data_IF_279901975248
#
_entry.id   IF_279901975248
#
_cell.length_a   1.000
_cell.length_b   1.000
_cell.length_c   1.000
_cell.angle_alpha   90.00
_cell.angle_beta   90.00
_cell.angle_gamma   90.00
#
_symmetry.space_group_name_H-M   'P 1'
#
loop_
_entity.id
_entity.type
_entity.pdbx_description
1 polymer ?
#
# COMPACT_ATOMS: atom_id res chain seq x y z
N UNK A 1 13.85 10.67 -2.37
CA UNK A 1 14.59 10.95 -2.90
C UNK A 1 13.42 10.37 -4.37
N UNK A 2 13.34 10.35 -4.67
CA UNK A 2 12.45 9.87 -5.38
C UNK A 2 13.52 8.93 -6.35
N UNK A 3 13.66 8.48 -6.42
CA UNK A 3 14.05 7.60 -7.23
C UNK A 3 14.11 7.51 -8.75
N UNK A 4 14.06 7.42 -8.89
CA UNK A 4 13.96 7.57 -10.39
C UNK A 4 14.70 7.30 -10.96
N UNK A 5 14.69 7.38 -11.70
CA UNK A 5 15.29 6.78 -12.34
C UNK A 5 15.44 7.45 -13.35
N UNK A 6 16.29 7.28 -13.42
CA UNK A 6 16.17 7.86 -14.70
C UNK A 6 16.40 7.26 -15.30
N UNK A 7 16.70 7.04 -15.77
CA UNK A 7 16.94 6.80 -16.30
C UNK A 7 16.63 6.77 -17.34
N UNK A 8 16.40 6.38 -18.36
CA UNK A 8 15.84 6.75 -19.23
C UNK A 8 14.82 6.80 -19.54
N UNK A 9 14.86 7.34 -19.49
CA UNK A 9 14.12 8.37 -20.12
C UNK A 9 12.54 8.24 -20.25
N UNK A 10 12.64 7.25 -20.84
CA UNK A 10 11.44 6.69 -21.24
C UNK A 10 10.18 7.31 -20.57
N UNK A 11 10.47 6.77 -19.74
CA UNK A 11 9.38 6.99 -18.42
C UNK A 11 9.12 7.87 -18.00
N UNK A 12 9.94 8.62 -18.24
CA UNK A 12 10.08 9.93 -17.34
C UNK A 12 8.77 10.88 -17.35
N UNK A 13 7.84 10.44 -18.46
CA UNK A 13 6.47 11.06 -18.07
C UNK A 13 6.36 10.69 -16.48
N UNK A 14 6.33 9.75 -15.90
CA UNK A 14 5.88 9.24 -14.59
C UNK A 14 7.00 9.57 -13.61
N UNK A 15 6.99 10.81 -13.06
CA UNK A 15 7.37 11.00 -12.02
C UNK A 15 6.61 10.94 -10.82
N UNK A 16 6.84 9.96 -9.88
CA UNK A 16 5.50 10.10 -8.49
C UNK A 16 6.18 10.70 -7.24
N UNK A 17 5.74 11.89 -6.31
CA UNK A 17 6.04 12.26 -6.23
C UNK A 17 5.43 12.36 -4.54
N UNK A 18 5.64 11.33 -4.35
CA UNK A 18 5.31 10.67 -3.52
C UNK A 18 5.57 11.29 -1.90
N UNK A 19 4.90 11.77 -1.36
CA UNK A 19 5.29 12.39 0.28
C UNK A 19 4.21 11.47 1.39
N UNK A 20 3.52 10.20 0.81
CA UNK A 20 3.02 9.99 2.10
C UNK A 20 3.84 8.61 2.88
N UNK A 21 3.22 8.30 4.01
CA UNK A 21 4.40 6.93 4.22
C UNK A 21 3.36 5.82 4.30
N UNK A 22 3.45 4.76 3.26
CA UNK A 22 2.51 3.34 3.01
C UNK A 22 2.85 2.45 3.58
N UNK A 23 1.97 1.66 4.44
CA UNK A 23 2.31 0.33 5.18
C UNK A 23 1.02 -0.33 5.28
N UNK A 24 1.83 -1.32 4.52
CA UNK A 24 0.69 -2.40 4.28
C UNK A 24 0.48 -3.98 5.23
N UNK A 25 -0.61 -4.40 6.02
CA UNK A 25 0.05 -5.29 6.90
C UNK A 25 -1.04 -6.60 6.09
N UNK A 26 -0.27 -7.42 5.67
CA UNK A 26 -0.41 -8.78 4.70
C UNK A 26 -0.24 -9.64 5.15
N UNK A 27 -0.94 -10.64 4.41
CA UNK A 27 -0.27 -11.81 4.89
C UNK A 27 -0.38 -13.00 3.63
N UNK A 28 0.46 -14.25 4.07
CA UNK A 28 0.17 -15.08 3.23
C UNK A 28 -0.41 -15.94 2.93
N UNK A 29 -0.60 -16.16 1.09
CA UNK A 29 -1.96 -16.97 0.87
C UNK A 29 -2.74 -15.57 0.84
N UNK A 30 -3.06 -14.71 0.65
CA UNK A 30 -3.77 -13.87 0.86
C UNK A 30 -4.00 -12.82 -0.57
N UNK A 31 -4.92 -13.28 -1.73
CA UNK A 31 -5.19 -12.60 -3.33
C UNK A 31 -5.22 -11.48 -3.14
N UNK A 32 -5.91 -10.85 -1.56
CA UNK A 32 -6.45 -9.39 -1.71
C UNK A 32 -4.64 -8.61 -1.62
N UNK A 33 -4.59 -9.29 -0.76
CA UNK A 33 -2.41 -8.94 -0.15
C UNK A 33 -1.81 -8.69 -1.54
N UNK A 34 -2.04 -9.52 -2.14
CA UNK A 34 -0.78 -9.61 -3.45
C UNK A 34 -1.65 -8.39 -4.41
N UNK A 35 -2.96 -8.29 -4.63
CA UNK A 35 -3.55 -7.43 -5.64
C UNK A 35 -3.22 -5.79 -5.05
N UNK A 36 -2.83 -5.90 -4.14
CA UNK A 36 -2.68 -4.14 -3.25
C UNK A 36 -1.01 -4.21 -3.41
N UNK A 37 -0.27 -4.79 -3.50
CA UNK A 37 0.93 -4.92 -3.52
C UNK A 37 2.03 -4.78 -4.69
N UNK A 38 0.63 -5.48 -6.08
CA UNK A 38 1.33 -5.45 -7.17
C UNK A 38 0.88 -3.86 -7.64
N UNK A 39 0.07 -3.46 -7.20
CA UNK A 39 -1.14 -2.34 -7.63
C UNK A 39 -0.09 -0.85 -7.10
N UNK A 40 0.60 -1.13 -5.99
CA UNK A 40 1.58 -0.31 -5.75
C UNK A 40 2.87 -0.48 -6.05
N UNK A 41 3.39 -1.06 -6.65
CA UNK A 41 4.30 -1.72 -7.32
C UNK A 41 4.31 -0.93 -8.68
N UNK A 42 2.80 -1.10 -9.33
CA UNK A 42 3.10 -0.67 -10.86
C UNK A 42 2.89 0.89 -10.77
N UNK A 43 2.43 1.30 -9.72
CA UNK A 43 1.95 2.73 -9.98
C UNK A 43 3.71 3.75 -8.95
N UNK A 44 4.35 2.23 -9.01
CA UNK A 44 6.21 2.99 -8.92
C UNK A 44 6.16 3.66 -7.11
N UNK A 45 5.53 3.72 -6.06
CA UNK A 45 4.67 4.44 -4.94
C UNK A 45 5.77 2.93 -4.09
N UNK A 46 6.41 3.87 -3.15
CA UNK A 46 7.23 3.14 -2.24
C UNK A 46 6.31 2.88 -0.62
N UNK A 47 6.62 1.84 -0.28
CA UNK A 47 5.46 1.42 0.92
C UNK A 47 6.13 0.22 1.65
N UNK A 48 5.73 -0.31 2.88
CA UNK A 48 6.35 -1.14 3.81
C UNK A 48 5.36 -2.18 3.32
N UNK A 49 5.61 -3.42 3.62
CA UNK A 49 4.96 -4.62 3.69
C UNK A 49 5.27 -5.11 4.64
N UNK A 50 4.44 -5.30 5.95
CA UNK A 50 4.78 -5.90 7.21
C UNK A 50 3.87 -7.12 6.60
N UNK A 51 4.39 -8.75 7.64
CA UNK A 51 3.56 -10.19 6.89
C UNK A 51 3.61 -10.47 8.19
N UNK A 52 1.86 -11.01 8.43
CA UNK A 52 1.93 -11.66 9.30
C UNK A 52 2.83 -13.10 9.80
N UNK A 53 3.01 -13.36 10.83
CA UNK A 53 4.29 -14.24 11.25
C UNK A 53 5.80 -13.61 11.23
N UNK A 54 6.01 -12.69 10.39
CA UNK A 54 7.26 -11.94 10.31
C UNK A 54 7.20 -10.94 11.45
N UNK A 55 6.40 -9.40 10.82
CA UNK A 55 6.71 -8.38 11.62
C UNK A 55 5.76 -8.18 12.59
N UNK A 56 4.28 -9.06 12.41
CA UNK A 56 3.50 -8.79 13.53
C UNK A 56 3.20 -10.14 13.74
N UNK A 57 2.03 -10.73 15.02
CA UNK A 57 1.29 -11.39 15.32
C UNK A 57 -0.13 -11.20 15.07
N UNK A 58 -0.60 -11.78 14.91
CA UNK A 58 -2.80 -11.86 14.97
C UNK A 58 -3.10 -11.31 15.84
N UNK A 59 -2.44 -11.18 17.22
CA UNK A 59 -2.93 -10.72 18.25
C UNK A 59 -2.24 -9.25 18.29
N UNK A 60 -1.32 -8.89 17.62
CA UNK A 60 -0.82 -7.50 17.46
C UNK A 60 -1.56 -6.84 16.15
N UNK A 61 -2.43 -7.50 15.51
CA UNK A 61 -3.38 -7.18 14.23
C UNK A 61 -4.37 -6.62 14.79
N UNK A 62 -4.98 -7.76 15.71
CA UNK A 62 -6.49 -7.60 16.38
C UNK A 62 -6.45 -6.45 17.35
N UNK A 63 -5.72 -6.27 17.87
CA UNK A 63 -5.39 -5.27 18.93
C UNK A 63 -5.40 -4.37 18.15
N UNK A 64 -4.49 -4.10 17.36
CA UNK A 64 -4.41 -3.04 16.37
C UNK A 64 -5.26 -2.10 15.73
N UNK A 65 -6.11 -3.23 14.57
CA UNK A 65 -7.04 -3.03 13.87
C UNK A 65 -9.00 -3.81 14.41
N UNK A 66 -9.01 -4.25 15.43
CA UNK A 66 -10.04 -5.14 16.21
C UNK A 66 -10.33 -6.25 15.38
N UNK A 67 -10.73 -6.87 16.45
CA UNK A 67 -11.15 -8.62 16.13
C UNK A 67 -11.72 -8.63 15.11
N UNK A 68 -12.67 -8.26 14.22
CA UNK A 68 -13.36 -7.93 12.91
C UNK A 68 -12.57 -7.94 11.70
N UNK A 69 -11.28 -7.53 11.76
CA UNK A 69 -10.31 -6.73 11.17
C UNK A 69 -9.87 -7.95 9.79
N UNK A 70 -9.47 -7.91 8.62
CA UNK A 70 -9.30 -8.49 7.29
C UNK A 70 -8.37 -8.04 6.87
N UNK A 71 -7.40 -9.06 5.90
CA UNK A 71 -6.07 -8.77 5.22
C UNK A 71 -6.37 -8.31 4.16
N UNK A 72 -6.17 -7.29 3.32
CA UNK A 72 -4.48 -6.61 4.25
C UNK A 72 -5.39 -5.27 4.73
N UNK A 73 -4.38 -4.46 5.31
CA UNK A 73 -4.91 -3.44 6.33
C UNK A 73 -3.73 -2.58 5.68
N UNK A 74 -4.11 -1.13 5.11
CA UNK A 74 -3.33 -0.31 4.51
C UNK A 74 -3.25 1.16 5.61
N UNK A 75 -2.14 1.16 6.02
CA UNK A 75 -2.11 2.70 7.16
C UNK A 75 -1.08 3.39 6.06
N UNK A 76 -1.82 5.18 5.95
CA UNK A 76 -1.26 6.03 5.40
C UNK A 76 -0.92 7.28 5.80
N UNK A 77 0.21 7.61 6.03
CA UNK A 77 0.56 8.96 7.38
C UNK A 77 -0.04 7.90 8.81
N UNK A 78 0.35 6.63 9.09
CA UNK A 78 -0.45 6.50 10.54
C UNK A 78 -1.74 6.75 10.78
N UNK A 79 -2.48 6.76 9.60
CA UNK A 79 -4.39 6.43 9.41
C UNK A 79 -4.62 5.70 8.47
N UNK A 80 -5.45 4.97 9.25
CA UNK A 80 -6.19 3.53 8.91
C UNK A 80 -7.16 3.89 8.19
N UNK A 81 -6.15 3.44 6.50
CA UNK A 81 -6.93 3.45 5.36
C UNK A 81 -8.07 1.88 5.03
N UNK A 82 -7.86 1.27 5.46
CA UNK A 82 -8.87 0.03 5.02
C UNK A 82 -8.15 -0.85 4.72
N UNK A 83 -8.95 -1.75 3.98
CA UNK A 83 -8.43 -2.60 3.29
C UNK A 83 -8.28 -2.43 1.12
N UNK A 84 -8.58 -3.79 0.86
CA UNK A 84 -7.74 -3.48 -0.41
C UNK A 84 -8.68 -2.38 -1.35
N UNK A 85 -10.08 -2.20 -1.12
CA UNK A 85 -11.06 -1.20 -1.75
C UNK A 85 -10.89 0.01 -1.18
N UNK A 86 -10.66 0.37 -0.23
CA UNK A 86 -10.35 1.71 0.22
C UNK A 86 -9.04 2.22 -0.11
N UNK A 87 -7.84 1.13 -0.31
CA UNK A 87 -6.94 1.81 -0.63
C UNK A 87 -6.94 2.13 -2.01
N UNK A 88 -7.70 1.64 -3.18
CA UNK A 88 -8.05 1.93 -4.16
C UNK A 88 -8.69 3.51 -4.46
N UNK A 89 -9.96 3.40 -3.40
CA UNK A 89 -10.37 5.06 -3.82
C UNK A 89 -9.27 5.98 -3.28
N UNK A 90 -8.43 5.66 -2.20
CA UNK A 90 -7.36 6.77 -1.76
C UNK A 90 -6.45 6.90 -2.41
N UNK A 91 -6.22 6.15 -3.54
CA UNK A 91 -5.57 6.23 -4.47
C UNK A 91 -5.62 6.87 -5.85
N UNK A 92 -7.08 6.67 -5.71
CA UNK A 92 -8.12 7.96 -6.87
C UNK A 92 -8.22 9.13 -6.18
N UNK A 93 -8.27 9.58 -5.08
CA UNK A 93 -8.77 10.55 -4.56
C UNK A 93 -7.10 11.42 -4.72
N UNK A 94 -6.54 10.45 -4.43
CA UNK A 94 -4.74 11.35 -4.49
C UNK A 94 -4.20 11.42 -5.27
N UNK A 95 -4.72 11.31 -6.50
CA UNK A 95 -4.28 11.04 -8.07
C UNK A 95 -3.19 10.23 -8.12
N UNK A 96 -3.17 9.35 -7.59
CA UNK A 96 -2.05 8.29 -8.20
C UNK A 96 -2.69 7.21 -8.90
N UNK A 97 -3.81 7.11 -9.07
CA UNK A 97 -5.05 6.46 -10.08
C UNK A 97 -5.75 7.02 -11.14
N UNK A 98 -5.96 6.73 -12.17
CA UNK A 98 -7.29 7.68 -12.75
C UNK A 98 -8.44 7.23 -11.94
N UNK A 99 -9.04 8.81 -11.78
CA UNK A 99 -10.12 8.59 -11.35
C UNK A 99 -11.92 8.55 -11.92
N UNK A 100 -11.56 7.87 -13.15
CA UNK A 100 -12.87 7.59 -13.40
C UNK A 100 -12.76 6.56 -14.55
#
# INVERSE_FOLDING_TARGET
>A
MPKKFEDDGIHASYEVDQTEEIIVFSKEDCSYCLYVDRLLKELNLEYTKLTLGKEFTKADFYKKFGMDSTFPKVEIDDEVIGGARDTVEWLKVARYLPGH
#
